data_IF_943778098588
#
_entry.id   IF_943778098588
#
_cell.length_a   1.000
_cell.length_b   1.000
_cell.length_c   1.000
_cell.angle_alpha   90.00
_cell.angle_beta   90.00
_cell.angle_gamma   90.00
#
_symmetry.space_group_name_H-M   'P 1'
#
loop_
_entity.id
_entity.type
_entity.pdbx_description
1 polymer ?
#
# COMPACT_ATOMS: atom_id res chain seq x y z
N UNK A 1 0.63 0.89 -14.81
CA UNK A 1 -0.16 2.07 -15.55
C UNK A 1 0.60 2.84 -16.01
N UNK A 2 0.37 4.14 -16.60
CA UNK A 2 1.14 4.80 -17.06
C UNK A 2 0.79 6.27 -16.23
N UNK A 3 1.64 7.03 -15.97
CA UNK A 3 1.50 8.17 -15.03
C UNK A 3 1.90 9.63 -15.58
N UNK A 4 1.63 10.78 -16.24
CA UNK A 4 1.62 12.00 -16.35
C UNK A 4 2.95 12.40 -15.66
N UNK A 5 3.76 13.47 -15.48
CA UNK A 5 4.58 13.46 -14.68
C UNK A 5 5.95 12.79 -14.11
N UNK A 6 5.93 11.71 -14.65
CA UNK A 6 7.00 11.03 -13.62
C UNK A 6 6.45 10.80 -12.32
N UNK A 7 7.16 10.82 -11.48
CA UNK A 7 6.98 10.33 -9.94
C UNK A 7 6.38 11.60 -9.28
N UNK A 8 6.65 12.66 -9.56
CA UNK A 8 5.36 13.81 -9.19
C UNK A 8 4.37 13.48 -9.67
N UNK A 9 3.82 12.84 -10.97
CA UNK A 9 3.04 12.91 -10.90
C UNK A 9 2.36 11.67 -10.48
N UNK A 10 2.67 10.56 -10.13
CA UNK A 10 2.66 8.91 -9.18
C UNK A 10 2.03 10.18 -7.50
N UNK A 11 3.04 10.66 -7.34
CA UNK A 11 2.71 10.98 -5.79
C UNK A 11 1.16 11.86 -5.75
N UNK A 12 0.69 12.82 -7.41
CA UNK A 12 -0.64 13.18 -7.28
C UNK A 12 -1.65 12.11 -7.12
N UNK A 13 -1.66 11.12 -7.88
CA UNK A 13 -2.38 9.41 -8.18
C UNK A 13 -2.36 9.24 -7.05
N UNK A 14 -1.55 9.12 -5.72
CA UNK A 14 -2.00 8.51 -4.47
C UNK A 14 -2.93 9.47 -3.55
N UNK A 15 -2.38 10.62 -3.64
CA UNK A 15 -2.58 11.85 -3.34
C UNK A 15 -4.98 11.30 -3.26
N UNK A 16 -4.55 11.56 -4.56
CA UNK A 16 -6.09 11.65 -5.36
C UNK A 16 -6.76 10.19 -4.66
N UNK A 17 -6.28 9.35 -5.24
CA UNK A 17 -6.67 7.40 -4.18
C UNK A 17 -6.96 8.12 -2.93
N UNK A 18 -6.11 8.41 -2.05
CA UNK A 18 -6.63 9.03 -0.39
C UNK A 18 -7.96 9.96 -0.09
N UNK A 19 -8.23 10.81 -1.27
CA UNK A 19 -9.05 12.34 -1.17
C UNK A 19 -10.63 11.54 -1.33
N UNK A 20 -10.45 10.91 -2.54
CA UNK A 20 -11.59 9.88 -2.99
C UNK A 20 -12.14 9.04 -2.64
N UNK A 21 -11.38 8.08 -0.94
CA UNK A 21 -12.29 7.52 -0.51
C UNK A 21 -12.93 7.67 0.89
N UNK A 22 -13.75 6.69 0.81
CA UNK A 22 -15.04 7.16 1.61
C UNK A 22 -14.96 7.16 2.94
N UNK A 23 -13.93 6.08 3.09
CA UNK A 23 -13.86 5.55 4.32
C UNK A 23 -12.37 5.97 5.52
N UNK A 24 -11.92 6.84 4.24
CA UNK A 24 -10.40 7.50 4.67
C UNK A 24 -11.47 8.75 5.71
N UNK A 25 -10.53 8.72 7.28
CA UNK A 25 -11.06 10.15 8.31
C UNK A 25 -9.67 11.15 8.39
N UNK A 26 -8.20 10.13 8.43
CA UNK A 26 -7.48 11.51 8.11
C UNK A 26 -5.89 10.50 7.64
N UNK A 27 -4.76 11.11 6.98
CA UNK A 27 -4.19 10.52 6.21
C UNK A 27 -2.75 11.52 6.46
N UNK A 28 -1.80 10.93 6.84
CA UNK A 28 -0.18 11.64 6.49
C UNK A 28 0.88 10.99 5.68
N UNK A 29 1.24 11.82 5.05
CA UNK A 29 1.91 10.70 3.43
C UNK A 29 2.93 11.76 3.40
N UNK A 30 4.32 10.66 3.41
CA UNK A 30 5.23 11.73 3.10
C UNK A 30 5.90 11.09 1.75
N UNK A 31 6.77 11.94 0.94
CA UNK A 31 7.00 11.59 -0.49
C UNK A 31 8.18 12.18 -0.54
N UNK A 32 9.31 11.62 -1.17
CA UNK A 32 10.21 11.75 -1.28
C UNK A 32 10.96 11.25 -2.99
N UNK A 33 11.03 12.40 -3.79
CA UNK A 33 11.86 12.55 -5.04
C UNK A 33 12.94 12.04 -4.95
N UNK A 34 13.90 10.79 -5.61
CA UNK A 34 14.61 10.43 -6.20
C UNK A 34 15.41 11.25 -7.18
N UNK A 35 14.83 10.76 -8.08
CA UNK A 35 15.21 10.88 -9.63
C UNK A 35 13.58 11.43 -10.35
N UNK A 36 13.55 11.91 -11.67
CA UNK A 36 12.16 11.98 -12.14
C UNK A 36 11.02 11.38 -12.67
N UNK A 37 12.02 9.91 -12.51
CA UNK A 37 10.98 8.89 -12.49
C UNK A 37 11.10 7.80 -11.47
N UNK A 38 11.97 8.20 -10.05
CA UNK A 38 12.09 7.20 -8.93
C UNK A 38 11.76 7.86 -7.79
N UNK A 39 11.16 7.24 -7.12
CA UNK A 39 10.73 7.78 -5.56
C UNK A 39 10.18 6.69 -4.24
N UNK A 40 10.10 7.40 -2.94
CA UNK A 40 9.36 6.89 -2.26
C UNK A 40 8.70 7.41 -1.51
N UNK A 41 7.60 6.62 -1.05
CA UNK A 41 6.75 7.49 -0.16
C UNK A 41 6.04 6.39 1.06
N UNK A 42 5.50 7.01 2.10
CA UNK A 42 5.18 6.60 3.23
C UNK A 42 3.99 7.04 4.07
N UNK A 43 2.91 6.71 4.09
CA UNK A 43 1.69 7.15 4.51
C UNK A 43 1.33 6.39 6.33
N UNK A 44 0.73 7.12 6.61
CA UNK A 44 -0.18 6.71 7.85
C UNK A 44 -1.35 6.80 7.36
N UNK A 45 -2.65 6.08 7.51
CA UNK A 45 -4.30 6.46 7.21
C UNK A 45 -4.92 6.14 7.88
N UNK A 46 -5.78 6.64 9.23
CA UNK A 46 -6.74 6.82 9.89
C UNK A 46 -8.27 6.51 9.05
N UNK A 47 -9.00 5.37 9.50
CA UNK A 47 -10.38 4.79 8.48
C UNK A 47 -11.47 5.69 9.84
N UNK A 48 -12.04 5.76 9.02
CA UNK A 48 -13.55 5.89 10.05
C UNK A 48 -13.78 5.37 11.23
N UNK A 49 -13.18 3.63 11.37
CA UNK A 49 -14.04 2.88 12.66
C UNK A 49 -12.64 2.91 13.36
N UNK A 50 -11.25 3.96 12.96
CA UNK A 50 -10.28 3.79 13.95
C UNK A 50 -9.54 2.77 13.46
N UNK A 51 -9.49 1.81 12.32
CA UNK A 51 -8.35 1.24 11.99
C UNK A 51 -7.59 2.06 10.98
N UNK A 52 -6.16 1.24 11.15
CA UNK A 52 -5.22 1.90 10.30
C UNK A 52 -4.41 1.19 9.18
N UNK A 53 -3.97 2.11 8.37
CA UNK A 53 -3.02 1.47 7.20
C UNK A 53 -2.00 1.96 7.50
N UNK A 54 -0.74 1.85 7.12
CA UNK A 54 0.92 1.87 7.58
C UNK A 54 0.90 1.55 6.03
N UNK A 55 1.68 2.52 4.98
CA UNK A 55 2.22 1.61 4.02
C UNK A 55 3.23 2.39 3.63
N UNK A 56 4.36 1.86 2.90
CA UNK A 56 5.57 2.13 2.27
C UNK A 56 5.27 1.78 0.58
N UNK A 57 5.58 2.60 -0.21
CA UNK A 57 6.49 2.04 -1.69
C UNK A 57 7.74 2.83 -1.84
N UNK A 58 8.68 1.57 -2.98
CA UNK A 58 9.57 2.36 -3.54
C UNK A 58 8.69 2.28 -5.17
N UNK A 59 9.06 3.51 -6.12
CA UNK A 59 8.14 3.04 -7.15
C UNK A 59 9.14 4.03 -8.15
N UNK A 60 9.48 3.23 -9.46
CA UNK A 60 9.73 3.31 -10.67
C UNK A 60 8.39 3.64 -11.40
N UNK A 61 8.36 4.80 -12.53
CA UNK A 61 7.50 5.57 -13.53
C UNK A 61 7.90 5.10 -14.83
N UNK A 62 9.20 4.36 -15.12
CA UNK A 62 9.73 4.64 -16.65
C UNK A 62 9.78 2.89 -16.72
N UNK A 63 9.45 2.54 -17.88
CA UNK A 63 8.51 2.64 -18.66
C UNK A 63 7.27 2.69 -18.45
N UNK A 64 6.72 2.22 -17.28
CA UNK A 64 5.62 2.09 -16.60
C UNK A 64 5.60 2.31 -15.26
N UNK A 65 4.95 2.73 -14.69
CA UNK A 65 4.69 2.32 -12.52
C UNK A 65 4.74 1.26 -12.36
N UNK A 66 5.88 1.05 -11.64
CA UNK A 66 6.68 -0.38 -10.88
C UNK A 66 6.46 -0.16 -9.64
N UNK A 67 6.15 -1.33 -8.84
CA UNK A 67 6.11 -1.01 -7.48
C UNK A 67 7.92 -1.96 -6.72
N UNK A 68 8.23 -1.18 -6.84
CA UNK A 68 9.89 -1.87 -6.81
C UNK A 68 10.07 -2.88 -5.68
N UNK A 69 9.99 -1.63 -4.25
CA UNK A 69 8.85 -2.07 -2.93
C UNK A 69 8.37 -2.43 -2.29
N UNK A 70 7.42 -2.63 -1.74
CA UNK A 70 6.09 -2.18 -0.80
C UNK A 70 6.40 -2.79 0.52
N UNK A 71 5.02 -2.22 1.12
CA UNK A 71 4.55 -2.45 2.44
C UNK A 71 3.29 -1.98 2.61
N UNK A 72 1.87 -2.97 2.67
CA UNK A 72 1.01 -2.28 3.34
C UNK A 72 0.00 -3.26 4.33
N UNK A 73 0.29 -2.12 5.72
CA UNK A 73 0.12 -3.88 7.12
C UNK A 73 -0.94 -2.46 7.40
N UNK A 74 -2.25 -3.22 7.20
CA UNK A 74 -3.72 -2.97 7.91
C UNK A 74 -3.79 -3.75 9.25
N UNK A 75 -4.33 -2.52 10.17
CA UNK A 75 -4.30 -2.72 11.09
C UNK A 75 -5.48 -2.29 12.25
N UNK A 76 -5.88 -2.72 13.54
CA UNK A 76 -7.07 -2.36 14.21
C UNK A 76 -6.68 -0.84 15.13
N UNK A 77 -7.52 -0.47 16.01
CA UNK A 77 -7.55 0.71 16.64
C UNK A 77 -6.30 0.41 17.72
N UNK A 78 -6.31 -0.75 17.94
CA UNK A 78 -5.85 -1.27 19.00
C UNK A 78 -3.74 -1.36 18.69
N UNK A 79 -4.11 -1.76 17.63
CA UNK A 79 -2.50 -1.94 16.81
C UNK A 79 -2.50 -2.97 16.24
N UNK A 80 -3.19 -4.02 16.50
CA UNK A 80 -2.73 -5.80 16.28
C UNK A 80 -3.53 -5.71 14.83
N UNK A 81 -2.08 -6.70 13.68
CA UNK A 81 -2.59 -6.73 12.40
C UNK A 81 -3.84 -7.35 12.05
N UNK A 82 -4.23 -6.93 11.00
CA UNK A 82 -5.57 -8.07 10.48
C UNK A 82 -4.71 -8.36 8.66
N UNK A 83 -4.19 -7.86 8.20
CA UNK A 83 -3.10 -8.23 6.86
C UNK A 83 -2.39 -7.29 6.64
N UNK A 84 -0.99 -8.04 6.30
CA UNK A 84 0.34 -7.34 5.46
C UNK A 84 0.21 -7.74 4.16
N UNK A 85 0.75 -7.28 3.42
CA UNK A 85 1.03 -7.31 1.98
C UNK A 85 2.26 -6.71 1.95
N UNK A 86 3.43 -7.66 1.80
CA UNK A 86 4.99 -6.92 1.65
C UNK A 86 5.63 -7.78 0.66
N UNK A 87 6.31 -7.51 -0.15
CA UNK A 87 7.71 -8.30 -1.40
C UNK A 87 8.83 -8.38 -0.48
N UNK A 88 9.54 -8.62 0.99
CA UNK A 88 10.71 -8.71 2.04
C UNK A 88 10.37 -10.81 1.27
N UNK A 89 12.12 -11.09 0.85
CA UNK A 89 12.14 -12.38 0.52
C UNK A 89 12.44 -13.05 1.20
N UNK A 90 11.43 -13.55 2.33
CA UNK A 90 11.45 -14.49 3.61
C UNK A 90 11.07 -15.97 3.42
N UNK A 91 10.24 -16.02 2.29
CA UNK A 91 9.05 -17.11 1.93
C UNK A 91 9.52 -17.35 0.60
N UNK A 92 10.49 -18.14 0.11
CA UNK A 92 11.11 -18.04 -1.19
C UNK A 92 9.69 -19.11 -1.83
N UNK A 93 9.48 -20.60 -0.87
CA UNK A 93 8.58 -21.36 -1.42
C UNK A 93 7.27 -21.53 -1.53
N UNK A 94 7.00 -19.87 -1.67
CA UNK A 94 5.32 -19.51 -2.14
C UNK A 94 5.25 -19.39 -3.60
N UNK A 95 4.78 -19.82 -4.07
CA UNK A 95 4.27 -19.60 -5.15
C UNK A 95 4.33 -17.97 -6.04
N UNK A 96 3.77 -17.38 -5.39
CA UNK A 96 4.09 -15.80 -5.91
C UNK A 96 5.55 -14.97 -4.99
N UNK A 97 6.16 -15.98 -4.83
CA UNK A 97 7.58 -15.04 -3.85
C UNK A 97 7.86 -14.11 -4.96
N UNK A 98 8.25 -12.90 -4.77
CA UNK A 98 8.70 -12.68 -3.18
C UNK A 98 7.51 -12.03 -2.41
N UNK A 99 6.63 -11.98 -3.41
CA UNK A 99 5.26 -11.41 -2.42
C UNK A 99 4.28 -12.01 -1.83
N UNK A 100 4.32 -11.60 -0.88
CA UNK A 100 3.14 -12.75 0.15
C UNK A 100 2.38 -11.46 0.95
N UNK A 101 1.04 -12.51 1.74
CA UNK A 101 0.04 -11.75 2.64
C UNK A 101 0.57 -12.11 4.08
N UNK A 102 0.54 -11.54 4.80
CA UNK A 102 0.15 -12.01 6.12
C UNK A 102 -1.16 -11.87 6.70
N UNK A 103 -1.88 -12.60 7.40
CA UNK A 103 -3.62 -13.04 7.58
C UNK A 103 -3.16 -13.16 9.09
N UNK A 104 -3.82 -11.86 10.06
CA UNK A 104 -3.69 -11.73 11.36
C UNK A 104 -2.19 -12.20 11.92
N UNK A 105 -1.77 -12.67 12.91
CA UNK A 105 -0.33 -12.54 13.49
C UNK A 105 0.37 -13.75 12.65
N UNK A 106 -0.43 -14.79 12.89
CA UNK A 106 0.30 -16.30 12.78
C UNK A 106 0.55 -16.48 11.08
N UNK A 107 -0.81 -16.67 10.56
CA UNK A 107 -0.46 -17.13 8.81
C UNK A 107 0.51 -16.16 7.56
N UNK A 108 0.53 -16.74 7.13
CA UNK A 108 1.06 -16.77 5.33
C UNK A 108 0.65 -16.84 4.53
N UNK A 109 0.33 -16.54 3.58
CA UNK A 109 0.05 -17.06 2.43
C UNK A 109 0.38 -16.01 1.03
N UNK A 110 0.36 -17.33 -0.21
CA UNK A 110 0.57 -16.39 -1.61
C UNK A 110 -0.42 -15.17 -1.59
N UNK A 111 -0.01 -14.53 -2.63
CA UNK A 111 -0.66 -13.14 -3.07
C UNK A 111 0.22 -12.41 -3.98
N UNK A 112 -0.76 -11.78 -4.82
CA UNK A 112 -0.20 -11.66 -6.06
C UNK A 112 0.01 -9.72 -5.52
N UNK A 113 1.24 -9.07 -6.25
CA UNK A 113 1.88 -7.54 -5.41
C UNK A 113 0.12 -6.72 -5.65
N UNK A 114 -0.26 -6.69 -4.51
CA UNK A 114 -1.59 -5.32 -4.67
C UNK A 114 -1.13 -3.52 -4.90
N UNK A 115 -1.69 -2.87 -4.85
CA UNK A 115 -1.61 -1.39 -5.10
C UNK A 115 -2.16 -0.95 -4.05
N UNK A 116 -1.80 0.31 -3.70
CA UNK A 116 -3.06 1.08 -2.41
C UNK A 116 -4.19 1.35 -2.85
N UNK A 117 -4.90 1.53 -3.88
CA UNK A 117 -6.12 1.26 -4.60
C UNK A 117 -6.94 -0.04 -4.24
N UNK A 118 -6.52 -1.62 -4.55
CA UNK A 118 -6.72 -2.43 -4.84
C UNK A 118 -6.99 -2.61 -2.78
N UNK A 119 -6.24 -2.51 -2.22
CA UNK A 119 -5.52 -2.04 -0.35
C UNK A 119 -6.87 -1.62 0.24
N UNK A 120 -6.81 -0.35 -0.42
CA UNK A 120 -8.40 0.17 0.22
C UNK A 120 -9.57 -0.41 -0.08
N UNK A 121 -9.78 -1.30 -1.15
CA UNK A 121 -10.95 -1.79 -1.61
C UNK A 121 -11.33 -2.56 -0.60
N UNK A 122 -10.29 -3.33 -0.29
CA UNK A 122 -10.05 -4.70 0.48
C UNK A 122 -10.68 -3.76 1.83
N UNK A 123 -10.03 -3.46 2.24
CA UNK A 123 -10.32 -2.30 3.56
C UNK A 123 -11.25 -1.95 3.74
N UNK A 124 -12.23 -1.00 2.66
CA UNK A 124 -13.97 -0.82 2.46
C UNK A 124 -14.86 -2.13 2.38
N UNK A 125 -14.31 -3.37 2.11
CA UNK A 125 -15.36 -4.75 2.90
C UNK A 125 -15.44 -4.73 3.71
N UNK A 126 -14.33 -4.50 4.50
CA UNK A 126 -14.20 -5.06 5.90
C UNK A 126 -14.56 -4.10 6.45
N UNK A 127 -14.73 -2.31 6.73
CA UNK A 127 -15.54 -1.47 7.28
C UNK A 127 -17.02 -1.96 7.21
N UNK A 128 -17.54 -2.20 6.40
CA UNK A 128 -18.52 -2.19 5.43
C UNK A 128 -19.96 -3.34 6.11
N UNK A 129 -19.69 -3.31 7.52
CA UNK A 129 -21.12 -3.81 7.83
C UNK A 129 -22.13 -3.80 8.23
#
# INVERSE_FOLDING_TARGET
MKVRGGIAGYFRHIANVLALSRIVNSQDVHTQKRTPTEGFLRGDVVFKDGSRLHFRELVSTDPSVQLVSYTYQYMRADGTTIFRYDDADHFPNLSTAPHHKHVGENAVIAATAPDLRSVLKEIEGMIKA
#
